data_IF_735952724057
#
_entry.id   IF_735952724057
#
_cell.length_a   1.000
_cell.length_b   1.000
_cell.length_c   1.000
_cell.angle_alpha   90.00
_cell.angle_beta   90.00
_cell.angle_gamma   90.00
#
_symmetry.space_group_name_H-M   'P 1'
#
loop_
_entity.id
_entity.type
_entity.pdbx_description
1 polymer ?
#
# COMPACT_ATOMS: atom_id res chain seq x y z
N UNK A 1 -6.97 6.76 16.97
CA UNK A 1 -7.29 5.93 16.33
C UNK A 1 -6.55 4.71 15.79
N UNK A 2 -6.72 3.32 15.65
CA UNK A 2 -6.30 2.33 15.57
C UNK A 2 -5.86 2.08 13.89
N UNK A 3 -4.37 2.06 13.61
CA UNK A 3 -3.90 2.00 12.52
C UNK A 3 -3.86 0.30 11.86
N UNK A 4 -3.89 0.14 10.75
CA UNK A 4 -3.65 -1.33 10.44
C UNK A 4 -2.77 -1.44 9.03
N UNK A 5 -2.01 -2.07 8.73
CA UNK A 5 -1.09 -1.97 7.77
C UNK A 5 -0.68 -3.52 7.01
N UNK A 6 -0.83 -3.25 5.78
CA UNK A 6 -0.45 -4.56 5.41
C UNK A 6 1.22 -4.32 4.60
N UNK A 7 1.87 -5.34 4.53
CA UNK A 7 3.31 -4.94 4.00
C UNK A 7 3.74 -5.80 3.07
N UNK A 8 4.12 -5.57 1.86
CA UNK A 8 4.94 -6.10 1.37
C UNK A 8 6.37 -5.68 0.78
N UNK A 9 7.90 -6.35 0.51
CA UNK A 9 8.79 -6.00 0.18
C UNK A 9 9.35 -6.03 -1.46
N UNK A 10 9.22 -5.65 -2.60
CA UNK A 10 9.77 -6.09 -3.73
C UNK A 10 11.21 -6.31 -3.39
N UNK A 11 11.33 -7.30 -4.22
CA UNK A 11 13.31 -7.54 -4.18
C UNK A 11 13.65 -6.40 -5.01
N UNK A 12 14.78 -6.51 -5.54
CA UNK A 12 15.99 -5.55 -6.35
C UNK A 12 15.94 -6.04 -7.96
N UNK A 13 15.67 -4.89 -8.48
CA UNK A 13 15.62 -5.05 -10.31
C UNK A 13 14.49 -6.15 -10.40
N UNK A 14 13.03 -6.26 -9.67
CA UNK A 14 12.05 -6.63 -10.09
C UNK A 14 10.98 -5.28 -10.11
N UNK A 15 9.75 -5.73 -10.56
CA UNK A 15 8.73 -4.32 -10.77
C UNK A 15 7.31 -5.20 -10.47
N UNK A 16 6.47 -4.01 -10.09
CA UNK A 16 5.11 -4.88 -9.64
C UNK A 16 3.82 -3.84 -10.19
N UNK A 17 3.22 -4.77 -10.99
CA UNK A 17 1.82 -4.15 -11.15
C UNK A 17 0.46 -4.65 -10.72
N UNK A 18 0.49 -3.39 -9.68
CA UNK A 18 -0.72 -3.85 -8.64
C UNK A 18 -2.10 -4.02 -9.85
N UNK A 19 -3.15 -5.14 -9.64
CA UNK A 19 -4.05 -5.22 -10.73
C UNK A 19 -5.21 -5.30 -10.21
N UNK A 20 -5.59 -5.81 -8.73
CA UNK A 20 -6.77 -4.83 -7.61
C UNK A 20 -6.30 -4.79 -6.71
N UNK A 21 -7.39 -4.36 -5.99
CA UNK A 21 -7.38 -3.42 -4.76
C UNK A 21 -8.83 -3.57 -4.17
N UNK A 22 -8.81 -3.86 -2.81
CA UNK A 22 -10.27 -4.30 -2.43
C UNK A 22 -9.66 -3.73 -0.85
N UNK A 23 -10.84 -2.77 -0.21
CA UNK A 23 -10.94 -2.37 0.78
C UNK A 23 -11.88 -3.11 1.46
N UNK A 24 -12.20 -3.85 2.48
CA UNK A 24 -13.32 -4.50 3.33
C UNK A 24 -13.41 -3.99 4.42
N UNK A 25 -14.56 -3.67 5.14
CA UNK A 25 -14.15 -2.25 6.31
C UNK A 25 -16.04 -2.54 7.12
N UNK A 26 -15.57 -2.52 8.48
CA UNK A 26 -17.04 -2.40 9.00
C UNK A 26 -18.00 -1.14 8.30
N UNK A 27 -19.13 -1.17 8.36
CA UNK A 27 -19.96 -0.25 7.91
C UNK A 27 -20.82 0.56 8.80
N UNK A 28 -20.62 1.90 8.68
CA UNK A 28 -21.15 3.00 9.37
C UNK A 28 -19.67 3.92 10.03
N UNK A 29 -18.40 3.58 9.66
CA UNK A 29 -17.31 4.33 9.63
C UNK A 29 -16.70 4.90 8.80
N UNK A 30 -16.26 5.65 8.52
CA UNK A 30 -15.23 6.73 7.45
C UNK A 30 -13.91 6.47 7.11
N UNK A 31 -13.26 5.97 6.38
CA UNK A 31 -12.33 5.65 7.01
C UNK A 31 -10.91 6.32 5.81
N UNK A 32 -10.01 6.57 6.36
CA UNK A 32 -8.68 7.19 5.03
C UNK A 32 -7.39 5.80 4.64
N UNK A 33 -7.50 5.76 3.52
CA UNK A 33 -6.41 4.50 3.38
C UNK A 33 -5.35 5.83 2.20
N UNK A 34 -4.12 5.13 3.38
CA UNK A 34 -2.66 5.98 2.14
C UNK A 34 -1.66 4.21 1.65
N UNK A 35 -1.68 4.94 0.78
CA UNK A 35 -0.39 4.20 0.18
C UNK A 35 1.05 4.32 0.05
N UNK A 36 1.81 3.38 0.92
CA UNK A 36 3.13 3.97 1.03
C UNK A 36 4.06 3.05 0.52
N UNK A 37 5.46 3.50 0.31
CA UNK A 37 6.71 2.94 -0.50
C UNK A 37 7.84 3.65 -0.07
N UNK A 38 8.95 3.23 0.56
CA UNK A 38 10.11 2.79 0.59
C UNK A 38 11.05 2.16 0.27
N UNK A 39 11.78 3.36 -0.96
CA UNK A 39 13.27 2.22 -1.72
C UNK A 39 14.22 1.99 -0.80
N UNK A 40 15.02 0.98 -1.41
CA UNK A 40 16.39 0.52 -0.57
C UNK A 40 15.77 0.13 0.94
N UNK A 41 15.56 -0.58 1.11
CA UNK A 41 14.45 -1.42 2.14
C UNK A 41 15.66 -2.27 3.25
N UNK A 42 17.30 -2.56 2.54
CA UNK A 42 18.00 -3.17 2.90
C UNK A 42 18.91 -1.83 3.96
N UNK A 43 18.72 -0.40 3.78
CA UNK A 43 19.18 0.29 4.44
C UNK A 43 18.43 0.45 5.93
N UNK A 44 18.91 -0.09 7.01
CA UNK A 44 18.58 0.14 8.17
C UNK A 44 19.49 1.23 8.74
N UNK A 45 20.70 1.76 8.36
CA UNK A 45 21.22 2.86 9.14
C UNK A 45 21.04 4.26 8.71
N UNK A 46 20.19 4.96 9.44
CA UNK A 46 20.07 6.56 9.50
C UNK A 46 20.89 7.28 9.11
N UNK A 47 21.06 8.45 7.97
CA UNK A 47 19.43 8.44 7.43
C UNK A 47 19.01 7.25 6.51
N UNK A 48 17.68 6.81 6.84
CA UNK A 48 17.26 5.71 5.99
C UNK A 48 16.38 6.83 5.04
N UNK A 49 16.41 6.16 3.68
CA UNK A 49 15.49 6.39 2.58
C UNK A 49 14.07 7.04 2.56
N UNK A 50 13.31 7.86 2.08
CA UNK A 50 12.50 8.86 2.84
C UNK A 50 11.19 7.43 1.99
N UNK A 51 10.22 7.90 3.00
CA UNK A 51 8.95 6.92 3.01
C UNK A 51 7.64 7.96 1.89
N UNK A 52 7.45 7.76 0.43
CA UNK A 52 6.83 8.36 -0.30
C UNK A 52 5.29 7.71 -0.67
N UNK A 53 4.41 8.64 -0.23
CA UNK A 53 3.07 8.36 -0.67
C UNK A 53 2.54 8.43 -2.11
N UNK A 54 1.93 7.31 -2.38
CA UNK A 54 1.91 6.55 -3.89
C UNK A 54 0.10 7.44 -4.20
N UNK A 55 -0.55 6.99 -2.72
CA UNK A 55 -2.12 7.22 -3.24
C UNK A 55 -2.36 7.91 -2.07
N UNK A 56 -3.59 8.19 -2.35
CA UNK A 56 -4.33 8.80 -0.50
C UNK A 56 -5.81 8.26 -1.33
N UNK A 57 -6.74 7.70 -0.21
CA UNK A 57 -8.14 7.47 -0.24
C UNK A 57 -8.80 7.84 0.28
N UNK A 58 -9.23 8.82 0.50
CA UNK A 58 -10.03 10.03 1.44
C UNK A 58 -11.35 9.44 1.28
N UNK A 59 -11.86 9.62 2.55
CA UNK A 59 -13.46 9.54 3.22
C UNK A 59 -14.43 8.36 2.72
N UNK A 60 -13.59 7.52 2.80
CA UNK A 60 -13.85 5.87 2.58
C UNK A 60 -15.02 5.34 3.53
N UNK A 61 -16.05 5.14 3.15
CA UNK A 61 -17.85 4.86 4.31
C UNK A 61 -18.03 3.50 3.65
N UNK A 62 -17.82 2.93 2.71
CA UNK A 62 -18.50 1.99 1.86
C UNK A 62 -17.12 0.95 1.68
N UNK A 63 -17.19 -0.55 1.73
CA UNK A 63 -16.55 -1.18 0.31
C UNK A 63 -16.18 -1.20 -0.49
N UNK A 64 -14.91 -1.06 -1.05
CA UNK A 64 -14.18 -0.95 -2.34
C UNK A 64 -13.60 -1.47 -2.63
N UNK A 65 -13.96 -2.21 -4.56
CA UNK A 65 -13.03 -3.01 -5.01
C UNK A 65 -13.08 -2.42 -6.23
N UNK A 66 -11.44 -1.74 -6.92
CA UNK A 66 -11.32 -2.15 -8.20
C UNK A 66 -10.08 -2.67 -8.43
N UNK A 67 -10.29 -2.13 -10.14
CA UNK A 67 -9.14 -3.03 -11.20
C UNK A 67 -8.46 -1.71 -10.40
N UNK A 68 -7.22 -1.68 -10.56
CA UNK A 68 -5.78 -0.64 -10.57
C UNK A 68 -4.75 -1.30 -11.21
N UNK A 69 -4.21 -0.92 -12.68
CA UNK A 69 -3.56 -1.57 -13.54
C UNK A 69 -1.94 -0.44 -13.52
N UNK A 70 -1.58 0.08 -11.92
CA UNK A 70 -0.72 0.79 -11.69
C UNK A 70 0.27 0.33 -12.15
N UNK A 71 1.36 0.50 -12.95
CA UNK A 71 3.19 0.01 -13.17
C UNK A 71 3.47 0.70 -12.15
N UNK A 72 4.34 0.02 -10.93
CA UNK A 72 5.16 0.26 -10.30
C UNK A 72 6.44 0.11 -10.05
N UNK A 73 7.23 0.75 -10.92
CA UNK A 73 8.57 0.33 -11.17
C UNK A 73 9.90 0.70 -10.11
N UNK A 74 10.84 0.05 -9.73
CA UNK A 74 11.28 -0.62 -8.98
C UNK A 74 12.58 -0.98 -9.72
N UNK A 75 13.62 0.03 -9.59
CA UNK A 75 15.44 -0.46 -9.48
C UNK A 75 16.09 -0.96 -8.26
N UNK A 76 15.46 -0.26 -7.10
CA UNK A 76 16.16 -1.06 -5.73
C UNK A 76 14.79 -2.34 -4.84
N UNK A 77 15.18 -2.34 -3.99
CA UNK A 77 14.60 -3.35 -3.15
C UNK A 77 13.89 -2.39 -2.54
N UNK A 78 12.39 -2.42 -2.15
CA UNK A 78 11.48 -1.93 -2.20
C UNK A 78 9.94 -2.11 -1.39
N UNK A 79 10.03 -1.31 -0.27
CA UNK A 79 9.02 -1.91 0.92
C UNK A 79 7.73 -0.29 0.15
N UNK A 80 6.48 -1.86 0.20
CA UNK A 80 5.24 -0.90 -0.30
C UNK A 80 4.25 -1.01 1.39
N UNK A 81 3.44 -0.59 0.97
CA UNK A 81 2.44 -1.17 2.54
C UNK A 81 1.17 0.20 1.99
N UNK A 82 -0.18 -0.69 2.71
CA UNK A 82 -0.92 0.37 2.71
C UNK A 82 -1.53 0.82 4.81
N UNK A 83 -2.15 2.27 4.63
CA UNK A 83 -2.17 2.23 6.29
C UNK A 83 -3.58 2.59 6.11
N UNK A 84 -4.69 2.07 6.71
CA UNK A 84 -6.01 2.47 6.70
C UNK A 84 -6.41 3.42 8.51
N UNK A 85 -6.77 4.43 8.51
CA UNK A 85 -6.97 5.42 9.72
C UNK A 85 -8.68 5.51 9.64
N UNK A 86 -9.19 5.32 10.91
CA UNK A 86 -10.42 5.77 11.01
C UNK A 86 -10.69 7.30 11.46
N UNK A 87 -11.39 7.79 11.10
CA UNK A 87 -11.47 9.55 11.04
C UNK A 87 -12.25 9.71 12.63
N UNK A 88 -12.87 8.51 12.82
CA UNK A 88 -13.52 8.64 14.54
C UNK A 88 -13.87 7.39 15.21
N UNK A 89 -13.36 7.00 16.51
CA UNK A 89 -13.20 5.42 17.02
C UNK A 89 -12.30 4.59 16.44
N UNK A 90 -12.77 3.33 16.17
CA UNK A 90 -12.01 1.97 16.13
C UNK A 90 -12.90 1.65 14.98
N UNK A 91 -12.44 0.64 13.76
CA UNK A 91 -12.75 0.46 12.62
C UNK A 91 -11.98 -0.46 12.64
N UNK A 92 -12.56 -2.05 12.53
CA UNK A 92 -12.19 -3.39 11.80
C UNK A 92 -12.20 -2.76 9.84
N UNK A 93 -10.89 -2.77 9.64
CA UNK A 93 -10.45 -2.58 8.50
C UNK A 93 -9.52 -3.77 7.76
N UNK A 94 -9.86 -4.21 6.43
CA UNK A 94 -8.99 -5.44 6.12
C UNK A 94 -8.47 -4.52 4.88
N UNK A 95 -7.12 -4.48 4.19
CA UNK A 95 -6.99 -4.48 3.14
C UNK A 95 -6.36 -5.10 2.14
N UNK A 96 -6.51 -5.38 0.81
CA UNK A 96 -6.00 -6.50 0.10
C UNK A 96 -5.42 -5.98 -1.20
N UNK A 97 -4.65 -6.56 -1.61
CA UNK A 97 -4.01 -6.15 -3.25
C UNK A 97 -3.49 -7.18 -3.56
N UNK A 98 -3.85 -7.42 -5.00
CA UNK A 98 -3.37 -8.49 -5.68
C UNK A 98 -2.34 -7.88 -6.74
N UNK A 99 -1.44 -8.24 -6.94
CA UNK A 99 -0.37 -8.00 -7.91
C UNK A 99 0.34 -9.16 -8.98
N UNK A 100 0.93 -8.71 -9.79
CA UNK A 100 2.18 -9.74 -10.56
C UNK A 100 3.40 -9.03 -10.38
N UNK A 101 4.13 -9.85 -10.36
CA UNK A 101 5.43 -9.52 -9.84
C UNK A 101 6.52 -9.85 -11.08
N UNK A 102 7.46 -8.96 -11.86
CA UNK A 102 8.00 -9.77 -13.29
C UNK A 102 9.37 -8.80 -13.36
N UNK A 103 10.48 -9.61 -13.96
CA UNK A 103 11.86 -8.76 -14.00
C UNK A 103 11.64 -7.69 -14.72
N UNK A 104 12.76 -6.72 -14.53
CA UNK A 104 13.23 -5.64 -15.23
C UNK A 104 14.08 -6.29 -16.16
N UNK A 105 13.12 -6.27 -17.32
CA UNK A 105 14.08 -6.86 -19.33
C UNK A 105 15.52 -6.77 -18.92
N UNK A 106 15.48 -8.19 -19.46
CA UNK A 106 16.56 -8.89 -19.61
C UNK A 106 17.09 -8.44 -21.01
#
# INVERSE_FOLDING_TARGET
GTSKTTHFTVPAGQNLIITAFRITMDTGKTIDVSFKLRENADDTIAPMSPIKTIRDIVGVDAPVAGVSLGNLKFDEKTDIWAIAAASVGTAAVEINYDFVQYAIGS
#
